data_IF_832548777986
#
_entry.id   IF_832548777986
#
_cell.length_a   1.000
_cell.length_b   1.000
_cell.length_c   1.000
_cell.angle_alpha   90.00
_cell.angle_beta   90.00
_cell.angle_gamma   90.00
#
_symmetry.space_group_name_H-M   'P 1'
#
loop_
_entity.id
_entity.type
_entity.pdbx_description
1 polymer ?
#
# COMPACT_ATOMS: atom_id res chain seq x y z
N UNK A 1 -70.78 -4.18 3.79
CA UNK A 1 -69.55 -4.12 2.92
C UNK A 1 -68.15 -4.33 3.87
N UNK A 2 -67.44 -5.76 4.20
CA UNK A 2 -66.63 -5.67 4.93
C UNK A 2 -64.87 -4.96 4.17
N UNK A 3 -64.47 -4.32 5.15
CA UNK A 3 -63.37 -3.54 4.72
C UNK A 3 -61.88 -4.55 4.20
N UNK A 4 -61.20 -3.67 4.08
CA UNK A 4 -59.91 -4.71 3.10
C UNK A 4 -59.00 -5.08 4.25
N UNK A 5 -58.47 -6.25 4.37
CA UNK A 5 -57.65 -7.08 5.42
C UNK A 5 -56.58 -6.15 4.53
N UNK A 6 -55.59 -5.23 5.27
CA UNK A 6 -54.55 -4.73 4.70
C UNK A 6 -53.53 -6.09 5.10
N UNK A 7 -53.20 -6.59 3.90
CA UNK A 7 -52.22 -8.13 3.95
C UNK A 7 -50.51 -7.23 4.55
N UNK A 8 -49.91 -7.78 5.88
CA UNK A 8 -49.06 -7.58 6.14
C UNK A 8 -48.06 -7.63 5.37
N UNK A 9 -46.74 -6.82 5.03
CA UNK A 9 -45.84 -6.87 4.33
C UNK A 9 -44.98 -8.24 4.86
N UNK A 10 -44.57 -9.42 4.09
CA UNK A 10 -44.04 -10.03 5.19
C UNK A 10 -42.43 -9.58 5.86
N UNK A 11 -41.66 -9.71 6.68
CA UNK A 11 -40.29 -9.18 7.21
C UNK A 11 -39.88 -9.84 6.36
N UNK A 12 -38.81 -8.68 5.60
CA UNK A 12 -37.70 -9.28 4.32
C UNK A 12 -36.65 -10.00 5.21
N UNK A 13 -36.54 -11.15 5.14
CA UNK A 13 -35.39 -11.49 5.79
C UNK A 13 -34.30 -11.11 5.40
N UNK A 14 -33.18 -10.42 6.59
CA UNK A 14 -31.96 -10.01 6.30
C UNK A 14 -31.08 -11.27 5.76
N UNK A 15 -31.02 -10.71 4.77
CA UNK A 15 -29.61 -11.54 4.43
C UNK A 15 -28.48 -11.71 4.71
N UNK A 16 -27.66 -12.67 4.99
CA UNK A 16 -26.91 -13.19 6.26
C UNK A 16 -25.66 -11.98 5.23
N UNK A 17 -24.98 -11.83 6.22
CA UNK A 17 -23.59 -10.91 5.50
C UNK A 17 -22.54 -11.97 4.81
N UNK A 18 -21.91 -11.69 4.32
CA UNK A 18 -20.89 -12.50 3.43
C UNK A 18 -19.72 -12.26 4.25
N UNK A 19 -19.42 -13.38 5.10
CA UNK A 19 -18.42 -13.28 6.29
C UNK A 19 -16.70 -13.92 5.78
N UNK A 20 -15.77 -12.90 5.62
CA UNK A 20 -14.68 -12.76 5.23
C UNK A 20 -13.64 -12.25 6.09
N UNK A 21 -12.71 -13.83 5.84
CA UNK A 21 -11.97 -14.00 7.20
C UNK A 21 -10.62 -12.99 6.48
N UNK A 22 -10.04 -12.04 7.10
CA UNK A 22 -8.59 -11.14 6.58
C UNK A 22 -7.85 -12.43 7.28
N UNK A 23 -6.95 -12.54 6.34
CA UNK A 23 -5.62 -13.43 7.19
C UNK A 23 -4.25 -12.90 6.42
N UNK A 24 -3.24 -12.82 7.74
CA UNK A 24 -1.93 -12.27 7.62
C UNK A 24 -1.31 -12.58 8.91
N UNK A 25 0.63 -13.06 8.33
CA UNK A 25 1.45 -13.89 9.53
C UNK A 25 1.30 -13.01 10.60
N UNK A 26 1.54 -11.23 10.29
CA UNK A 26 1.78 -10.23 11.39
C UNK A 26 0.80 -9.04 10.98
N UNK A 27 0.37 -8.62 11.68
CA UNK A 27 -0.24 -7.56 11.48
C UNK A 27 0.67 -6.31 12.40
N UNK A 28 0.94 -5.42 11.19
CA UNK A 28 1.38 -4.13 12.01
C UNK A 28 1.14 -2.60 11.23
N UNK A 29 0.41 -1.72 11.55
CA UNK A 29 -0.14 -0.39 11.59
C UNK A 29 0.63 0.82 12.12
N UNK A 30 0.88 1.83 11.60
CA UNK A 30 1.42 1.25 10.45
C UNK A 30 2.74 0.21 10.46
N UNK A 31 2.94 -0.32 9.28
CA UNK A 31 2.52 0.70 7.74
C UNK A 31 1.56 0.27 6.57
N UNK A 32 0.82 -1.40 7.50
CA UNK A 32 0.21 -2.49 6.95
C UNK A 32 -1.24 -2.09 6.64
N UNK A 33 -1.76 -0.80 5.90
CA UNK A 33 -3.06 0.04 6.14
C UNK A 33 -3.69 -1.14 4.87
N UNK A 34 -3.27 -1.30 3.78
CA UNK A 34 -3.71 -1.62 2.88
C UNK A 34 -4.47 -2.91 3.12
N UNK A 35 -4.30 -3.55 3.95
CA UNK A 35 -4.84 -4.96 4.34
C UNK A 35 -6.44 -4.66 5.35
N UNK A 36 -6.06 -3.59 5.51
CA UNK A 36 -7.32 -2.87 6.23
C UNK A 36 -8.18 -1.92 5.37
N UNK A 37 -7.92 -1.66 4.23
CA UNK A 37 -8.93 0.15 4.03
C UNK A 37 -9.68 -1.24 2.96
N UNK A 38 -9.33 -2.10 2.23
CA UNK A 38 -10.61 -2.52 1.45
C UNK A 38 -11.38 -3.15 2.28
N UNK A 39 -11.20 -3.31 3.30
CA UNK A 39 -12.62 -4.26 4.20
C UNK A 39 -13.32 -2.88 5.39
N UNK A 40 -12.52 -1.88 5.19
CA UNK A 40 -13.01 -0.63 5.67
C UNK A 40 -14.07 -0.08 5.03
N UNK A 41 -13.79 0.28 3.42
CA UNK A 41 -14.71 0.43 2.22
C UNK A 41 -15.67 -0.61 1.90
N UNK A 42 -15.73 -1.52 2.53
CA UNK A 42 -16.91 -3.17 2.39
C UNK A 42 -18.02 -3.27 3.68
N UNK A 43 -18.67 -2.11 4.52
CA UNK A 43 -19.27 -2.47 5.45
C UNK A 43 -20.34 -3.29 5.41
N UNK A 44 -20.52 -3.62 4.15
CA UNK A 44 -22.04 -4.59 3.74
C UNK A 44 -21.27 -6.53 4.36
N UNK A 45 -20.44 -6.09 4.46
CA UNK A 45 -19.47 -7.56 4.66
C UNK A 45 -19.26 -8.07 5.95
N UNK A 46 -19.26 -8.95 7.14
CA UNK A 46 -18.73 -8.95 7.97
C UNK A 46 -17.41 -9.87 8.13
N UNK A 47 -15.88 -8.80 8.40
CA UNK A 47 -15.14 -8.84 8.51
C UNK A 47 -14.65 -9.51 9.72
N UNK A 48 -13.50 -10.28 9.46
CA UNK A 48 -12.40 -10.04 11.15
C UNK A 48 -10.95 -10.56 10.39
N UNK A 49 -10.36 -10.19 10.98
CA UNK A 49 -8.80 -10.21 10.70
C UNK A 49 -8.12 -11.36 11.65
N UNK A 50 -7.45 -12.15 11.27
CA UNK A 50 -6.81 -13.49 11.74
C UNK A 50 -5.24 -13.49 11.65
N UNK A 51 -4.53 -13.27 12.75
CA UNK A 51 -2.88 -12.96 12.50
C UNK A 51 -2.24 -13.24 13.46
N UNK A 52 -0.86 -14.20 13.26
CA UNK A 52 -0.35 -14.57 14.36
C UNK A 52 0.08 -13.73 15.84
N UNK A 53 0.21 -12.39 15.65
CA UNK A 53 0.15 -11.07 16.56
C UNK A 53 -0.10 -9.84 15.44
N UNK A 54 -0.81 -8.83 16.32
CA UNK A 54 -1.15 -7.66 15.55
C UNK A 54 0.19 -6.73 16.71
N UNK A 55 0.31 -5.03 16.46
CA UNK A 55 0.37 -3.79 16.68
C UNK A 55 -0.05 -2.99 16.23
N UNK A 56 -0.63 -2.46 16.46
CA UNK A 56 -2.09 -1.51 15.45
C UNK A 56 -1.71 -0.08 16.63
N UNK A 57 -1.21 0.61 16.73
CA UNK A 57 -1.03 2.20 17.07
C UNK A 57 -2.35 3.08 16.44
N UNK A 58 -3.02 2.68 15.20
CA UNK A 58 -4.13 3.66 14.44
C UNK A 58 -5.59 3.44 15.38
N UNK A 59 -5.67 4.50 16.05
CA UNK A 59 -7.02 4.21 16.62
C UNK A 59 -8.46 3.94 15.37
N UNK A 60 -8.02 4.75 14.24
CA UNK A 60 -9.27 4.69 12.96
C UNK A 60 -9.51 2.60 12.45
N UNK A 61 -8.51 1.98 13.06
CA UNK A 61 -8.45 0.81 12.87
C UNK A 61 -9.66 0.20 13.76
N UNK A 62 -10.58 0.11 13.24
CA UNK A 62 -12.13 -0.80 14.37
C UNK A 62 -12.65 -2.20 13.94
N UNK A 63 -11.59 -2.70 12.74
CA UNK A 63 -11.82 -4.41 12.33
C UNK A 63 -11.41 -5.08 13.58
N UNK A 64 -12.81 -6.36 13.93
CA UNK A 64 -12.28 -7.08 15.06
C UNK A 64 -10.77 -7.58 14.61
N UNK A 65 -9.89 -8.04 15.44
CA UNK A 65 -8.41 -8.56 15.00
C UNK A 65 -8.49 -9.86 16.38
N UNK A 66 -8.43 -11.05 16.05
CA UNK A 66 -7.92 -12.60 16.60
C UNK A 66 -6.54 -12.33 16.24
N UNK A 67 -6.08 -12.53 16.93
CA UNK A 67 -4.45 -12.90 17.64
C UNK A 67 -4.16 -14.21 18.32
N UNK A 68 -3.82 -15.18 17.13
CA UNK A 68 -3.40 -16.35 17.69
C UNK A 68 -2.14 -16.77 18.15
N UNK A 69 -1.09 -15.91 18.17
CA UNK A 69 -0.14 -16.02 19.21
C UNK A 69 1.10 -14.74 19.71
N UNK A 70 -0.03 -14.11 20.37
CA UNK A 70 0.72 -12.52 20.86
C UNK A 70 2.22 -12.42 21.13
N UNK A 71 3.28 -13.53 20.94
CA UNK A 71 3.97 -13.62 21.37
C UNK A 71 5.14 -14.13 20.17
N UNK A 72 4.44 -13.77 19.14
CA UNK A 72 5.25 -14.14 17.78
C UNK A 72 5.74 -12.79 17.70
N UNK A 73 5.68 -11.92 18.30
CA UNK A 73 6.06 -10.35 18.05
C UNK A 73 7.70 -9.96 19.23
N UNK A 74 7.89 -11.27 19.86
CA UNK A 74 8.71 -11.05 21.32
C UNK A 74 10.09 -11.07 20.23
N UNK A 75 11.14 -9.84 21.49
CA UNK A 75 11.80 -9.08 20.61
C UNK A 75 13.46 -10.76 21.10
N UNK A 76 13.03 -11.79 21.75
CA UNK A 76 13.77 -13.01 21.83
C UNK A 76 13.31 -13.83 20.84
N UNK A 77 14.38 -14.55 20.20
CA UNK A 77 14.34 -15.23 19.15
C UNK A 77 13.63 -16.61 19.87
N UNK A 78 14.06 -17.19 20.55
CA UNK A 78 13.41 -18.54 20.57
C UNK A 78 12.41 -18.30 21.31
N UNK A 79 11.58 -17.64 22.30
CA UNK A 79 10.36 -17.63 22.32
C UNK A 79 9.43 -17.24 21.58
N UNK A 80 9.98 -16.56 20.24
CA UNK A 80 9.17 -15.97 19.20
C UNK A 80 8.67 -17.06 18.01
N UNK A 81 9.73 -17.61 17.86
CA UNK A 81 9.75 -19.00 17.01
C UNK A 81 8.80 -20.11 17.59
N UNK A 82 8.85 -19.95 18.81
CA UNK A 82 7.89 -21.21 19.62
C UNK A 82 6.53 -20.80 19.62
N UNK A 83 6.26 -19.34 19.55
CA UNK A 83 5.22 -18.86 19.72
C UNK A 83 4.17 -18.96 18.55
N UNK A 84 5.50 -18.36 17.36
CA UNK A 84 4.60 -19.16 16.01
C UNK A 84 4.96 -20.57 15.34
N UNK A 85 5.13 -20.88 15.69
CA UNK A 85 4.79 -22.55 15.44
C UNK A 85 3.86 -22.86 16.27
N UNK A 86 3.42 -22.43 17.27
CA UNK A 86 2.22 -23.21 18.16
C UNK A 86 0.70 -21.88 17.40
N UNK A 87 1.04 -21.30 17.09
CA UNK A 87 0.04 -20.42 16.45
C UNK A 87 -0.41 -20.19 15.45
N UNK A 88 0.22 -21.37 14.46
CA UNK A 88 -0.52 -21.54 13.35
C UNK A 88 -1.51 -22.24 13.54
N UNK A 89 -1.13 -23.36 14.05
CA UNK A 89 -2.69 -24.28 14.37
C UNK A 89 -3.74 -23.88 15.10
N UNK A 90 -3.29 -22.69 16.31
CA UNK A 90 -4.60 -22.08 16.57
C UNK A 90 -4.89 -21.26 15.62
N UNK A 91 -4.30 -20.38 14.82
CA UNK A 91 -4.88 -19.38 13.98
C UNK A 91 -6.12 -20.48 12.86
N UNK A 92 -5.49 -21.59 12.30
CA UNK A 92 -5.89 -22.32 11.36
C UNK A 92 -7.62 -22.54 12.03
N UNK A 93 -7.20 -23.12 13.58
CA UNK A 93 -8.69 -23.53 14.03
C UNK A 93 -9.59 -22.04 14.09
N UNK A 94 -9.08 -21.47 14.61
CA UNK A 94 -10.21 -19.98 14.75
C UNK A 94 -10.37 -19.63 13.42
N UNK A 95 -9.64 -19.58 12.20
CA UNK A 95 -10.66 -19.42 10.97
C UNK A 95 -11.51 -20.42 10.69
N UNK A 96 -11.18 -21.51 10.79
CA UNK A 96 -12.28 -22.67 10.71
C UNK A 96 -13.58 -22.55 10.99
N UNK A 97 -13.34 -22.25 12.69
CA UNK A 97 -14.54 -21.96 13.57
C UNK A 97 -15.26 -21.15 14.01
N UNK A 98 -14.62 -20.16 13.15
CA UNK A 98 -15.56 -18.66 12.77
C UNK A 98 -16.39 -18.94 11.72
N UNK A 99 -16.14 -19.96 10.66
CA UNK A 99 -17.04 -20.16 9.34
C UNK A 99 -17.20 -19.48 8.64
N UNK A 100 -16.10 -19.15 8.00
CA UNK A 100 -15.98 -17.78 6.73
C UNK A 100 -16.82 -17.94 5.17
N UNK A 101 -17.06 -16.76 4.89
CA UNK A 101 -17.77 -17.36 3.38
C UNK A 101 -16.41 -17.24 2.17
N UNK A 102 -15.78 -16.60 2.67
CA UNK A 102 -14.27 -16.05 1.82
C UNK A 102 -12.99 -16.01 2.95
N UNK A 103 -12.10 -16.60 2.63
CA UNK A 103 -10.74 -16.44 3.27
C UNK A 103 -9.99 -15.78 2.34
N UNK A 104 -9.49 -14.50 2.72
CA UNK A 104 -7.98 -13.09 2.10
C UNK A 104 -6.88 -13.86 3.05
N UNK A 105 -6.06 -14.22 2.37
CA UNK A 105 -4.72 -14.13 2.89
C UNK A 105 -3.83 -12.72 2.03
N UNK A 106 -3.45 -12.32 2.86
CA UNK A 106 -2.38 -11.32 2.15
C UNK A 106 -0.80 -11.68 2.98
N UNK A 107 -0.31 -11.37 1.65
CA UNK A 107 0.98 -12.15 1.69
C UNK A 107 1.17 -13.72 1.66
N UNK A 108 1.36 -14.69 0.62
CA UNK A 108 2.45 -16.05 0.28
C UNK A 108 2.66 -15.89 1.58
N UNK A 109 3.86 -15.94 1.74
CA UNK A 109 5.26 -16.24 3.08
C UNK A 109 4.39 -16.77 4.36
N UNK A 110 3.06 -16.56 4.71
CA UNK A 110 2.29 -17.21 5.92
C UNK A 110 0.83 -17.87 6.04
N UNK A 111 0.63 -18.43 4.26
CA UNK A 111 -0.22 -18.92 3.94
C UNK A 111 -0.88 -20.20 4.70
N UNK A 112 -0.39 -20.92 4.95
CA UNK A 112 -0.36 -22.41 5.44
C UNK A 112 -1.53 -22.61 6.62
N UNK A 113 -1.78 -21.66 7.44
CA UNK A 113 -2.75 -21.62 8.36
C UNK A 113 -4.32 -21.42 7.21
N UNK A 114 -4.08 -20.54 6.27
CA UNK A 114 -5.55 -20.18 5.59
C UNK A 114 -5.61 -20.99 4.33
N UNK A 115 -4.94 -21.64 3.84
CA UNK A 115 -4.79 -22.89 2.71
C UNK A 115 -5.22 -24.15 4.12
N UNK A 116 -5.00 -24.56 5.03
CA UNK A 116 -5.39 -25.10 6.12
C UNK A 116 -6.96 -25.24 6.26
N UNK A 117 -7.35 -24.03 6.69
CA UNK A 117 -8.82 -23.42 7.19
C UNK A 117 -9.87 -23.40 5.63
N UNK A 118 -9.13 -23.27 4.62
CA UNK A 118 -9.89 -23.53 3.00
C UNK A 118 -10.22 -24.94 3.47
N UNK A 119 -9.41 -25.84 2.93
CA UNK A 119 -9.32 -27.01 3.49
C UNK A 119 -10.39 -27.72 3.75
N UNK A 120 -10.62 -27.24 5.30
CA UNK A 120 -11.22 -27.71 6.38
C UNK A 120 -12.83 -27.39 6.39
N UNK A 121 -12.67 -26.14 5.52
CA UNK A 121 -14.24 -25.31 5.68
C UNK A 121 -14.81 -25.32 4.11
N UNK A 122 -14.53 -25.91 2.86
CA UNK A 122 -14.53 -25.47 2.03
C UNK A 122 -14.53 -24.00 1.19
N UNK A 123 -14.11 -23.33 2.13
CA UNK A 123 -14.56 -21.97 1.17
C UNK A 123 -13.17 -21.64 0.31
N UNK A 124 -13.30 -20.75 -0.42
CA UNK A 124 -12.75 -20.12 -1.24
C UNK A 124 -11.87 -19.71 -0.74
N UNK A 125 -10.17 -19.65 -1.18
CA UNK A 125 -9.34 -18.93 -1.38
C UNK A 125 -8.60 -18.02 -1.70
N UNK A 126 -8.33 -16.61 -1.54
CA UNK A 126 -8.27 -15.72 -2.33
C UNK A 126 -6.75 -15.24 -1.45
N UNK A 127 -5.22 -14.87 -2.43
CA UNK A 127 -3.77 -14.72 -2.29
C UNK A 127 -3.97 -13.62 -2.87
N UNK A 128 -3.43 -12.60 -2.02
CA UNK A 128 -2.77 -10.59 -2.60
C UNK A 128 -1.34 -11.20 -2.37
N UNK A 129 -0.88 -10.96 -3.33
CA UNK A 129 0.79 -10.90 -3.22
C UNK A 129 0.87 -9.52 -3.34
N UNK A 130 2.03 -9.34 -2.41
CA UNK A 130 2.45 -7.85 -2.27
C UNK A 130 3.74 -7.74 -2.44
N UNK A 131 4.79 -8.79 -2.96
CA UNK A 131 6.13 -8.23 -3.24
C UNK A 131 7.11 -9.62 -2.94
N UNK A 132 7.81 -9.53 -2.23
CA UNK A 132 8.80 -10.22 -1.76
C UNK A 132 8.47 -11.73 -1.57
N UNK A 133 7.38 -11.32 -1.37
CA UNK A 133 6.06 -13.12 -1.22
C UNK A 133 6.02 -13.59 -2.66
N UNK A 134 6.06 -13.10 -3.41
CA UNK A 134 6.03 -13.90 -5.03
C UNK A 134 7.57 -14.10 -5.65
N UNK A 135 8.77 -13.65 -5.09
CA UNK A 135 10.15 -14.45 -5.40
C UNK A 135 10.18 -15.65 -5.25
N UNK A 136 10.58 -16.54 -6.07
CA UNK A 136 11.45 -17.76 -6.16
C UNK A 136 12.14 -18.38 -5.07
N UNK A 137 13.02 -17.18 -4.41
CA UNK A 137 14.09 -17.59 -3.68
C UNK A 137 14.19 -15.95 -3.10
N UNK A 138 14.10 -16.06 -1.80
CA UNK A 138 14.31 -14.70 -0.67
C UNK A 138 15.46 -15.11 0.61
N UNK A 139 16.67 -15.48 0.39
CA UNK A 139 17.57 -15.56 1.18
C UNK A 139 17.90 -17.20 1.33
N UNK A 140 18.89 -17.68 1.86
CA UNK A 140 19.28 -18.77 1.86
C UNK A 140 18.96 -19.48 3.76
N UNK A 141 18.65 -20.78 4.00
CA UNK A 141 18.48 -21.43 4.94
C UNK A 141 16.94 -21.74 5.34
N UNK A 142 16.84 -22.13 6.77
CA UNK A 142 15.48 -22.00 7.10
C UNK A 142 13.98 -21.33 6.67
N UNK A 143 14.48 -20.11 6.98
CA UNK A 143 13.65 -19.09 6.80
C UNK A 143 13.11 -18.73 5.55
N UNK A 144 13.96 -19.50 4.46
CA UNK A 144 13.36 -19.12 2.46
C UNK A 144 13.01 -20.38 2.30
N UNK A 145 13.54 -21.57 3.12
CA UNK A 145 12.40 -23.12 2.79
C UNK A 145 11.23 -22.61 3.43
N UNK A 146 10.60 -22.25 4.59
CA UNK A 146 9.48 -21.76 5.15
C UNK A 146 8.75 -21.00 4.24
N UNK A 147 9.71 -19.71 3.78
CA UNK A 147 8.66 -19.13 2.64
C UNK A 147 8.58 -19.57 1.62
N UNK A 148 9.17 -20.46 0.84
CA UNK A 148 9.25 -21.36 -0.06
C UNK A 148 7.90 -21.83 0.01
N UNK A 149 7.56 -22.80 1.26
CA UNK A 149 6.56 -23.76 1.36
C UNK A 149 5.31 -22.89 1.12
N UNK A 150 5.21 -22.01 2.03
CA UNK A 150 3.96 -21.46 2.29
C UNK A 150 3.48 -20.75 0.77
N UNK A 151 4.68 -20.27 -0.14
CA UNK A 151 4.37 -19.43 -1.04
C UNK A 151 3.95 -20.90 -2.44
N UNK A 152 4.99 -22.03 -1.85
CA UNK A 152 4.05 -23.21 -2.63
C UNK A 152 2.15 -23.51 -2.58
N UNK A 153 2.23 -23.34 -1.04
CA UNK A 153 0.70 -23.95 -0.32
C UNK A 153 -0.10 -22.80 -1.17
N UNK A 154 0.44 -21.77 -1.26
CA UNK A 154 -0.62 -20.56 -1.42
C UNK A 154 -1.27 -20.72 -3.09
N UNK A 155 0.08 -21.12 -4.06
CA UNK A 155 0.31 -21.06 -5.31
C UNK A 155 -1.15 -22.11 -5.93
N UNK A 156 -0.56 -23.35 -4.84
CA UNK A 156 -1.83 -24.66 -4.75
C UNK A 156 -3.10 -24.04 -4.70
N UNK A 157 -3.03 -23.99 -3.38
CA UNK A 157 -4.32 -24.04 -2.33
C UNK A 157 -5.19 -22.73 -2.85
N UNK A 158 -4.72 -21.88 -3.62
CA UNK A 158 -5.53 -20.12 -3.61
C UNK A 158 -6.72 -20.56 -4.87
N UNK A 159 -7.87 -20.62 -4.68
CA UNK A 159 -8.98 -20.39 -5.47
C UNK A 159 -8.56 -19.29 -6.45
N UNK A 160 -8.17 -18.00 -5.79
CA UNK A 160 -7.71 -17.07 -6.64
C UNK A 160 -6.42 -16.09 -6.16
N UNK A 161 -5.36 -16.04 -7.29
CA UNK A 161 -4.33 -14.84 -7.09
C UNK A 161 -4.24 -13.34 -7.45
N UNK A 162 -4.18 -12.65 -6.49
CA UNK A 162 -4.08 -11.49 -6.86
C UNK A 162 -2.83 -10.99 -7.02
N UNK A 163 -1.83 -9.87 -7.98
CA UNK A 163 -0.84 -9.49 -7.99
C UNK A 163 -1.20 -7.87 -8.28
N UNK A 164 -0.40 -7.41 -6.89
CA UNK A 164 -0.33 -5.41 -6.89
C UNK A 164 -0.10 -5.34 -8.09
N UNK A 165 0.63 -5.69 -9.12
CA UNK A 165 1.18 -4.96 -10.63
C UNK A 165 0.92 -6.12 -11.05
N UNK A 166 1.10 -5.76 -12.85
CA UNK A 166 1.68 -6.67 -13.99
C UNK A 166 3.28 -7.23 -13.22
N UNK A 167 3.52 -6.28 -12.94
CA UNK A 167 5.30 -6.65 -13.17
C UNK A 167 5.57 -7.78 -11.94
N UNK A 168 4.77 -8.15 -10.65
CA UNK A 168 4.47 -8.66 -9.81
C UNK A 168 3.85 -9.99 -9.94
N UNK A 169 2.74 -9.73 -10.88
CA UNK A 169 1.97 -11.08 -11.62
C UNK A 169 2.84 -11.98 -12.41
N UNK A 170 3.85 -11.24 -13.45
CA UNK A 170 5.18 -11.79 -14.05
C UNK A 170 5.96 -12.77 -13.43
N UNK A 171 6.25 -12.46 -11.78
CA UNK A 171 7.25 -12.59 -10.83
C UNK A 171 6.40 -13.84 -10.74
N UNK A 172 5.26 -13.63 -10.31
CA UNK A 172 4.84 -15.38 -9.84
C UNK A 172 4.28 -15.63 -10.57
N UNK A 173 3.88 -15.81 -11.77
CA UNK A 173 4.42 -17.01 -13.11
C UNK A 173 5.83 -17.42 -13.08
N UNK A 174 6.56 -17.16 -12.95
CA UNK A 174 7.86 -17.59 -13.17
C UNK A 174 8.25 -18.06 -12.24
N UNK A 175 7.31 -17.52 -10.79
CA UNK A 175 7.65 -18.40 -9.82
C UNK A 175 6.67 -19.96 -9.29
N UNK A 176 5.85 -20.14 -10.69
CA UNK A 176 4.95 -21.19 -10.86
C UNK A 176 3.90 -20.96 -10.06
N UNK A 177 3.12 -19.76 -10.15
CA UNK A 177 2.03 -19.40 -9.70
C UNK A 177 0.79 -20.09 -11.56
N UNK A 178 -0.23 -19.77 -11.13
CA UNK A 178 -1.04 -20.43 -12.36
C UNK A 178 -2.00 -19.26 -13.07
N UNK A 179 -1.23 -19.18 -14.49
CA UNK A 179 -2.07 -17.90 -14.44
C UNK A 179 -3.59 -18.10 -15.31
N UNK A 180 -3.96 -19.26 -15.04
CA UNK A 180 -5.93 -19.21 -15.06
C UNK A 180 -6.21 -18.70 -13.89
N UNK A 181 -5.55 -18.59 -12.60
CA UNK A 181 -5.99 -18.31 -11.30
C UNK A 181 -5.57 -16.97 -11.39
N UNK A 182 -4.28 -16.66 -11.75
CA UNK A 182 -3.38 -15.32 -11.49
C UNK A 182 -4.34 -13.82 -12.25
N UNK A 183 -4.69 -13.33 -11.29
CA UNK A 183 -5.16 -11.80 -11.74
C UNK A 183 -4.12 -10.62 -11.30
N UNK A 184 -4.03 -9.35 -11.92
CA UNK A 184 -3.62 -7.87 -11.51
C UNK A 184 -5.04 -7.30 -10.96
N UNK A 185 -4.59 -6.91 -9.78
CA UNK A 185 -5.44 -5.84 -8.71
C UNK A 185 -4.89 -4.83 -7.86
N UNK A 186 -5.01 -4.13 -8.96
CA UNK A 186 -4.10 -2.88 -8.41
C UNK A 186 -5.03 -2.00 -6.65
N UNK A 187 -4.10 -2.04 -5.97
CA UNK A 187 -4.54 -1.86 -4.39
C UNK A 187 -5.43 -0.90 -4.45
N UNK A 188 -4.98 0.33 -5.07
CA UNK A 188 -5.47 1.57 -4.95
C UNK A 188 -5.18 2.33 -3.96
N UNK A 189 -5.17 3.64 -3.96
CA UNK A 189 -5.34 5.19 -2.76
C UNK A 189 -6.57 5.39 -2.55
N UNK A 190 -6.97 6.01 -1.39
CA UNK A 190 -8.32 6.78 -1.32
C UNK A 190 -7.84 8.00 -1.42
N UNK A 191 -8.55 8.80 -2.54
CA UNK A 191 -8.42 9.83 -3.18
C UNK A 191 -9.47 10.92 -2.71
N UNK A 192 -10.08 10.73 -1.73
CA UNK A 192 -10.81 11.68 -1.27
C UNK A 192 -9.88 11.87 0.15
N UNK A 193 -9.17 10.74 0.75
CA UNK A 193 -8.48 11.48 1.83
C UNK A 193 -6.79 12.03 1.73
N UNK A 194 -6.63 11.35 0.42
CA UNK A 194 -5.13 11.74 -0.38
C UNK A 194 -5.96 12.98 -1.39
N UNK A 195 -5.51 13.68 -1.12
CA UNK A 195 -5.94 15.34 -1.34
C UNK A 195 -5.27 16.64 -1.34
N UNK A 196 -5.04 17.53 -2.77
CA UNK A 196 -4.57 18.74 -2.23
C UNK A 196 -5.42 19.80 -1.38
N UNK A 197 -4.39 20.25 -0.88
CA UNK A 197 -4.41 21.60 -0.02
C UNK A 197 -6.22 22.00 -0.16
N UNK A 198 -7.13 22.29 1.09
CA UNK A 198 -8.04 22.32 0.99
C UNK A 198 -8.13 24.06 0.20
N UNK A 199 -8.86 24.58 -0.83
CA UNK A 199 -9.21 25.64 -1.02
C UNK A 199 -7.90 26.23 -1.84
N UNK A 200 -7.21 25.83 -2.23
CA UNK A 200 -6.20 25.71 -3.32
C UNK A 200 -5.93 24.77 -4.38
N UNK A 201 -5.80 25.39 -5.64
CA UNK A 201 -5.60 24.54 -6.92
C UNK A 201 -4.31 22.96 -7.03
N UNK A 202 -4.65 22.37 -7.37
CA UNK A 202 -3.56 21.46 -7.75
C UNK A 202 -2.49 22.30 -8.35
N UNK A 203 -1.67 22.14 -7.04
CA UNK A 203 -0.23 22.80 -7.62
C UNK A 203 -0.03 24.00 -6.75
N UNK A 204 -0.63 24.78 -6.23
CA UNK A 204 -0.56 25.52 -5.16
C UNK A 204 -0.38 25.43 -4.20
N UNK A 205 0.88 26.17 -2.83
CA UNK A 205 1.43 26.04 -2.06
C UNK A 205 0.40 26.53 -0.89
N UNK A 206 -0.25 25.86 0.22
CA UNK A 206 -0.55 26.31 1.55
C UNK A 206 0.66 26.95 2.05
N UNK A 207 0.23 28.40 2.78
CA UNK A 207 1.42 28.69 3.89
C UNK A 207 0.64 28.79 4.78
N UNK A 208 1.09 27.08 5.23
CA UNK A 208 0.72 26.29 6.82
C UNK A 208 1.71 26.22 7.24
N UNK A 209 2.45 27.21 8.16
CA UNK A 209 2.55 26.58 9.24
C UNK A 209 2.21 25.93 10.46
N UNK A 210 2.89 24.53 10.68
CA UNK A 210 2.20 23.26 11.21
C UNK A 210 2.03 23.98 12.89
N UNK A 211 1.50 24.04 13.12
CA UNK A 211 0.77 24.36 14.69
C UNK A 211 1.31 23.26 15.55
N UNK A 212 2.08 23.00 16.14
CA UNK A 212 2.61 22.37 17.49
C UNK A 212 3.50 21.50 16.85
N UNK A 213 5.01 21.47 16.96
CA UNK A 213 5.97 21.18 17.64
C UNK A 213 7.34 21.57 17.33
N UNK A 214 8.17 22.21 18.17
CA UNK A 214 9.15 22.57 18.11
C UNK A 214 10.64 23.10 16.90
N UNK A 215 10.45 21.25 16.46
CA UNK A 215 11.77 21.16 15.90
C UNK A 215 11.45 22.08 13.61
N UNK A 216 10.24 22.10 13.57
CA UNK A 216 10.19 23.01 12.51
C UNK A 216 9.91 24.29 12.00
N UNK A 217 9.86 24.80 13.42
CA UNK A 217 9.80 26.51 13.43
C UNK A 217 11.03 27.19 13.80
N UNK A 218 12.16 26.59 13.53
CA UNK A 218 13.25 27.61 13.61
C UNK A 218 14.47 27.90 12.35
N UNK A 219 13.36 28.05 11.30
CA UNK A 219 14.52 28.77 9.76
C UNK A 219 13.20 29.80 9.45
N UNK A 220 13.04 31.00 9.52
CA UNK A 220 12.69 31.70 9.13
C UNK A 220 11.46 31.84 7.97
N UNK A 221 10.79 32.77 8.72
CA UNK A 221 9.34 32.88 8.14
C UNK A 221 9.34 33.68 7.16
N UNK A 222 10.35 34.21 6.54
CA UNK A 222 10.52 35.43 5.60
C UNK A 222 11.95 34.92 3.93
N UNK A 223 11.99 33.61 3.95
CA UNK A 223 12.72 33.54 2.58
C UNK A 223 11.52 32.93 1.44
N UNK A 224 11.99 33.63 0.64
CA UNK A 224 11.59 32.66 -0.84
C UNK A 224 11.52 31.34 -0.35
N UNK A 225 10.36 30.68 -0.42
CA UNK A 225 9.93 29.48 -0.14
C UNK A 225 11.10 28.29 -0.91
N UNK A 226 12.21 27.58 -0.37
CA UNK A 226 12.47 27.03 -1.60
C UNK A 226 11.76 25.35 -1.34
N UNK A 227 11.60 25.19 -2.93
CA UNK A 227 11.46 24.09 -3.34
C UNK A 227 11.41 22.94 -2.45
N UNK A 228 10.67 21.81 -1.97
CA UNK A 228 10.44 20.57 -1.17
C UNK A 228 10.97 19.26 -2.02
N UNK A 229 11.91 18.72 -2.04
CA UNK A 229 11.75 17.35 -2.87
C UNK A 229 11.48 16.49 -1.54
N UNK A 230 10.76 15.64 -1.94
CA UNK A 230 9.80 14.84 -0.51
C UNK A 230 10.23 13.24 -1.11
N UNK A 231 10.78 12.37 -0.11
CA UNK A 231 11.07 11.18 0.05
C UNK A 231 10.02 10.45 1.15
N UNK A 232 9.44 9.06 1.20
CA UNK A 232 8.73 8.77 1.76
C UNK A 232 8.62 7.26 2.15
N UNK A 233 9.36 6.61 2.98
CA UNK A 233 9.41 5.25 2.93
C UNK A 233 10.80 4.46 4.02
N UNK A 234 11.05 3.49 3.61
CA UNK A 234 12.23 2.75 3.95
C UNK A 234 13.22 3.74 3.88
N UNK A 235 14.13 4.10 4.65
CA UNK A 235 15.56 4.40 4.53
C UNK A 235 16.83 3.04 3.90
N UNK A 236 16.81 3.22 2.91
CA UNK A 236 17.60 1.90 2.46
C UNK A 236 18.32 1.85 1.18
N UNK A 237 19.10 1.12 0.98
CA UNK A 237 19.36 0.97 -0.38
C UNK A 237 18.20 0.46 -1.79
N UNK A 238 17.58 -0.08 -0.97
CA UNK A 238 16.48 -1.09 -2.01
C UNK A 238 15.75 -0.19 -2.62
N UNK A 239 15.75 1.04 -1.63
CA UNK A 239 14.62 2.51 -1.81
C UNK A 239 15.64 3.63 -2.60
N UNK A 240 16.55 2.95 -2.71
CA UNK A 240 17.73 4.20 -3.26
C UNK A 240 17.93 5.65 -2.93
N UNK A 241 17.88 5.35 -1.54
CA UNK A 241 17.99 7.13 -0.67
C UNK A 241 19.33 7.01 -0.75
N UNK A 242 20.40 6.69 -0.72
CA UNK A 242 21.36 6.84 -1.10
C UNK A 242 21.68 7.55 -2.32
N UNK A 243 21.63 6.93 -3.51
CA UNK A 243 21.20 7.61 -4.97
C UNK A 243 20.43 9.16 -4.97
N UNK A 244 19.47 9.13 -4.28
CA UNK A 244 18.67 10.35 -3.92
C UNK A 244 19.47 11.48 -3.35
N UNK A 245 20.06 10.93 -2.01
CA UNK A 245 21.12 12.33 -1.44
C UNK A 245 22.06 12.35 -2.47
N UNK A 246 22.71 12.01 -3.65
CA UNK A 246 23.47 12.11 -3.77
C UNK A 246 23.42 12.87 -5.50
N UNK A 247 22.16 12.79 -5.48
CA UNK A 247 21.89 13.53 -7.07
C UNK A 247 20.99 14.50 -6.26
N UNK A 248 20.64 14.58 -5.52
CA UNK A 248 20.32 15.82 -4.37
C UNK A 248 21.30 17.05 -4.25
N UNK A 249 22.66 16.59 -3.45
CA UNK A 249 23.78 16.73 -3.26
C UNK A 249 24.60 18.06 -4.16
N UNK A 250 24.47 17.48 -5.41
CA UNK A 250 25.13 17.43 -7.08
C UNK A 250 24.42 18.73 -7.28
N UNK A 251 23.23 18.84 -7.15
CA UNK A 251 22.37 20.35 -7.72
C UNK A 251 21.72 21.14 -6.82
N UNK A 252 21.67 21.15 -5.70
CA UNK A 252 21.70 21.92 -4.65
C UNK A 252 22.02 23.36 -4.66
N UNK A 253 23.03 23.03 -5.29
CA UNK A 253 23.79 25.08 -5.46
C UNK A 253 23.38 25.63 -6.66
N UNK A 254 23.23 24.93 -7.51
CA UNK A 254 22.86 25.06 -9.17
C UNK A 254 20.86 25.58 -9.30
N UNK A 255 20.05 24.70 -8.40
CA UNK A 255 19.29 24.42 -7.97
C UNK A 255 18.24 24.20 -6.56
N UNK A 256 18.42 25.16 -6.07
CA UNK A 256 18.67 25.55 -4.31
C UNK A 256 16.56 24.63 -4.16
N UNK A 257 17.04 23.40 -2.93
CA UNK A 257 15.62 23.03 -2.69
C UNK A 257 16.16 22.05 -1.20
N UNK A 258 15.21 21.64 -0.93
CA UNK A 258 15.38 21.24 0.61
C UNK A 258 15.25 19.79 0.45
N UNK A 259 15.89 18.42 0.22
CA UNK A 259 15.54 16.76 0.36
C UNK A 259 14.82 17.03 2.28
N UNK A 260 13.72 16.31 1.87
CA UNK A 260 12.87 15.95 2.46
C UNK A 260 13.08 14.37 2.55
N UNK A 261 12.98 13.54 3.86
CA UNK A 261 13.35 12.23 3.94
C UNK A 261 12.35 11.81 4.98
N UNK A 262 11.39 11.16 4.70
CA UNK A 262 10.31 10.43 6.14
C UNK A 262 10.53 9.33 6.13
N UNK A 263 10.78 8.77 7.37
CA UNK A 263 10.58 7.21 7.52
C UNK A 263 12.02 6.95 8.57
N UNK A 264 12.51 6.02 8.39
CA UNK A 264 13.26 4.98 8.88
C UNK A 264 14.01 3.98 8.51
N UNK A 265 15.10 3.53 8.96
CA UNK A 265 15.51 1.76 7.39
C UNK A 265 17.26 1.68 7.99
N UNK A 266 17.43 1.15 7.37
CA UNK A 266 19.26 0.61 8.29
C UNK A 266 20.11 1.70 7.74
N UNK A 267 19.63 2.41 6.33
CA UNK A 267 20.76 3.75 6.19
C UNK A 267 20.55 4.83 7.15
N UNK A 268 19.09 4.97 8.29
CA UNK A 268 18.88 6.19 9.03
C UNK A 268 20.41 6.60 9.72
N UNK A 269 20.98 5.67 10.56
CA UNK A 269 22.34 6.10 11.37
C UNK A 269 23.29 6.61 11.02
N UNK A 270 23.39 6.20 9.26
CA UNK A 270 24.58 6.97 8.85
C UNK A 270 23.94 8.59 8.34
N UNK A 271 23.39 8.56 7.90
CA UNK A 271 22.07 9.50 7.33
C UNK A 271 22.00 10.76 8.59
N UNK A 272 21.98 10.46 9.31
CA UNK A 272 22.06 11.52 10.82
C UNK A 272 23.00 12.09 10.58
N UNK A 273 23.96 10.99 10.68
CA UNK A 273 25.96 12.10 10.71
C UNK A 273 26.16 12.43 9.64
N UNK A 274 25.81 11.91 8.45
CA UNK A 274 26.60 12.43 7.46
C UNK A 274 25.84 13.18 6.11
N UNK A 275 24.84 13.64 6.28
CA UNK A 275 23.58 14.55 5.59
C UNK A 275 24.09 15.90 5.40
N UNK A 276 24.18 16.27 3.80
CA UNK A 276 24.42 17.92 3.98
C UNK A 276 23.17 18.38 4.32
N UNK A 277 23.20 19.36 4.68
CA UNK A 277 22.48 21.03 5.80
C UNK A 277 21.02 20.88 4.89
N UNK A 278 21.11 20.52 3.57
CA UNK A 278 19.62 20.72 2.66
C UNK A 278 19.12 19.69 3.07
N UNK A 279 19.45 18.32 3.72
CA UNK A 279 18.60 17.46 3.84
C UNK A 279 18.41 17.22 5.69
N UNK A 280 16.55 17.00 5.39
CA UNK A 280 15.85 16.97 6.66
C UNK A 280 15.77 15.58 6.69
N UNK A 281 15.80 14.79 7.85
CA UNK A 281 15.38 13.29 8.27
C UNK A 281 14.55 14.18 9.28
N UNK A 282 12.94 13.27 9.07
CA UNK A 282 12.06 13.57 9.73
C UNK A 282 12.13 12.22 10.80
N UNK A 283 12.63 11.08 10.85
CA UNK A 283 12.12 9.98 11.35
C UNK A 283 10.53 9.60 10.97
N UNK A 284 9.91 8.27 11.61
CA UNK A 284 8.91 8.13 11.10
C UNK A 284 7.49 9.18 11.17
N UNK A 285 6.60 9.04 10.16
CA UNK A 285 5.69 9.58 10.61
C UNK A 285 4.55 9.46 11.01
N UNK A 286 3.17 9.86 11.46
CA UNK A 286 1.73 9.61 11.39
C UNK A 286 1.44 9.95 10.08
N UNK A 287 0.33 9.01 10.05
CA UNK A 287 -0.01 9.25 8.32
C UNK A 287 -0.82 10.80 7.92
N UNK A 288 -1.11 11.35 9.16
CA UNK A 288 -1.83 12.66 8.56
C UNK A 288 -0.80 13.36 8.35
N UNK A 289 0.48 13.19 8.97
CA UNK A 289 1.48 14.24 8.92
C UNK A 289 2.66 13.92 7.58
N UNK A 290 2.17 12.94 6.90
CA UNK A 290 2.98 12.27 5.77
C UNK A 290 2.26 12.93 4.96
N UNK A 291 0.91 13.04 4.75
CA UNK A 291 -0.21 14.13 4.13
C UNK A 291 0.09 15.04 4.17
N UNK A 292 0.76 15.72 5.19
CA UNK A 292 1.00 17.36 4.93
C UNK A 292 2.28 17.88 4.31
N UNK A 293 3.40 17.20 4.18
CA UNK A 293 4.51 16.97 3.58
C UNK A 293 3.90 16.57 2.32
N UNK A 294 3.44 15.67 2.12
CA UNK A 294 3.16 15.46 0.23
C UNK A 294 2.37 16.57 -0.13
N UNK A 295 1.51 17.21 0.37
CA UNK A 295 0.97 18.67 0.16
C UNK A 295 1.64 20.10 -0.24
N UNK A 296 2.92 19.87 0.62
CA UNK A 296 4.25 20.81 0.53
C UNK A 296 5.28 20.74 -0.29
N UNK A 297 5.48 19.24 -1.14
CA UNK A 297 6.26 19.04 -1.66
C UNK A 297 5.97 19.88 -3.47
N UNK A 298 7.07 19.77 -3.83
CA UNK A 298 7.29 19.50 -5.25
C UNK A 298 6.50 18.81 -5.97
N UNK A 299 7.79 17.91 -5.67
CA UNK A 299 7.89 16.80 -6.33
C UNK A 299 7.92 15.44 -5.01
N UNK A 300 7.44 14.00 -5.07
CA UNK A 300 8.56 12.87 -4.55
C UNK A 300 9.36 12.32 -5.27
N UNK A 301 10.33 11.75 -4.64
CA UNK A 301 11.36 11.22 -5.59
C UNK A 301 11.20 9.66 -4.89
N UNK A 302 11.01 8.90 -5.57
CA UNK A 302 11.28 7.29 -5.42
C UNK A 302 11.96 6.57 -6.12
N UNK A 303 13.49 6.54 -6.23
CA UNK A 303 14.64 5.93 -7.10
C UNK A 303 14.75 4.71 -6.35
N UNK A 304 13.66 3.58 -6.32
CA UNK A 304 13.80 2.18 -6.26
C UNK A 304 14.61 1.32 -7.02
N UNK A 305 15.46 0.90 -6.72
CA UNK A 305 16.55 0.07 -7.67
C UNK A 305 16.59 -1.86 -7.18
N UNK A 306 16.63 -2.04 -8.09
CA UNK A 306 16.89 -3.57 -8.17
C UNK A 306 17.92 -4.00 -7.00
N UNK A 307 17.55 -5.01 -5.94
CA UNK A 307 18.80 -5.34 -4.89
C UNK A 307 18.32 -6.75 -4.61
N UNK A 308 19.04 -7.43 -4.86
CA UNK A 308 18.98 -8.85 -3.75
C UNK A 308 17.93 -9.88 -4.64
N UNK A 309 18.03 -9.31 -6.67
CA UNK A 309 17.02 -10.11 -7.10
C UNK A 309 15.10 -9.46 -7.16
N UNK A 310 15.09 -8.88 -6.39
CA UNK A 310 13.85 -7.78 -5.78
C UNK A 310 13.87 -6.41 -6.84
N UNK A 311 12.63 -6.15 -6.98
CA UNK A 311 12.18 -4.32 -6.85
C UNK A 311 11.27 -4.19 -6.53
N UNK A 312 10.58 -2.63 -6.71
CA UNK A 312 9.55 -2.49 -6.39
C UNK A 312 8.34 -2.89 -6.81
N UNK A 313 7.13 -3.63 -5.95
CA UNK A 313 6.01 -4.06 -6.24
C UNK A 313 5.18 -3.49 -7.17
N UNK A 314 4.59 -2.21 -6.21
CA UNK A 314 3.68 -1.48 -6.53
C UNK A 314 4.65 0.31 -6.19
N UNK A 315 4.61 0.55 -4.77
CA UNK A 315 5.12 1.51 -4.30
C UNK A 315 3.80 2.44 -3.91
N UNK A 316 3.31 2.35 -3.29
CA UNK A 316 1.84 3.04 -3.02
C UNK A 316 2.02 4.50 -2.65
N UNK A 317 3.10 4.71 -2.04
CA UNK A 317 3.51 6.57 -1.83
C UNK A 317 3.70 7.00 -3.31
N UNK A 318 4.12 6.79 -4.52
CA UNK A 318 3.70 7.56 -5.91
C UNK A 318 2.02 7.82 -5.94
N UNK A 319 1.39 6.97 -5.71
CA UNK A 319 -0.38 6.88 -5.56
C UNK A 319 -0.72 8.17 -4.88
N UNK A 320 -0.10 8.13 -3.41
CA UNK A 320 -0.38 8.71 -2.38
C UNK A 320 -0.11 10.36 -2.65
N UNK A 321 1.02 10.40 -3.27
CA UNK A 321 1.75 11.75 -3.62
C UNK A 321 1.09 12.44 -4.63
N UNK A 322 0.56 11.77 -5.92
CA UNK A 322 -0.26 11.97 -7.21
C UNK A 322 -1.85 11.86 -6.84
N UNK A 323 -2.22 11.09 -6.32
CA UNK A 323 -3.63 12.10 -5.53
C UNK A 323 -3.76 13.38 -4.98
N UNK A 324 -2.34 13.68 -4.21
CA UNK A 324 -2.64 14.76 -3.47
C UNK A 324 -1.88 16.28 -4.46
N UNK A 325 -1.46 15.49 -5.78
CA UNK A 325 -1.44 16.61 -6.69
C UNK A 325 0.11 16.96 -7.07
N UNK A 326 0.74 15.89 -6.40
CA UNK A 326 1.95 16.09 -6.48
C UNK A 326 2.84 14.73 -7.28
N UNK A 327 3.70 15.34 -8.48
CA UNK A 327 4.04 14.80 -9.61
C UNK A 327 5.66 13.90 -8.92
N UNK A 328 5.74 12.59 -9.15
CA UNK A 328 6.61 11.94 -9.31
C UNK A 328 8.13 11.89 -10.22
N UNK A 329 8.76 11.54 -9.46
CA UNK A 329 10.38 11.26 -9.79
C UNK A 329 10.58 9.69 -9.98
N UNK A 330 10.92 9.06 -10.87
CA UNK A 330 11.66 7.69 -10.06
C UNK A 330 12.24 7.19 -11.12
N UNK A 331 12.65 6.07 -10.76
CA UNK A 331 13.75 5.02 -11.55
C UNK A 331 12.27 4.06 -12.17
N UNK A 332 12.85 3.66 -13.90
CA UNK A 332 11.63 2.92 -14.18
C UNK A 332 12.19 1.34 -13.79
N UNK A 333 11.30 0.91 -12.67
CA UNK A 333 11.90 -0.61 -12.23
C UNK A 333 10.80 -1.29 -11.56
N UNK A 334 10.32 -2.38 -11.56
CA UNK A 334 9.44 -3.16 -11.11
C UNK A 334 8.39 -3.04 -11.81
N UNK A 335 7.06 -2.43 -10.56
CA UNK A 335 5.69 -1.94 -10.79
C UNK A 335 5.61 -0.48 -11.10
N UNK A 336 6.81 0.16 -10.31
CA UNK A 336 6.79 1.32 -10.85
C UNK A 336 6.41 2.69 -11.93
N UNK A 337 6.44 2.15 -13.27
CA UNK A 337 5.72 2.71 -14.08
C UNK A 337 4.38 2.36 -14.29
N UNK A 338 3.57 1.36 -13.08
CA UNK A 338 2.25 1.00 -13.48
C UNK A 338 1.61 2.10 -12.40
N UNK A 339 2.57 2.66 -11.69
CA UNK A 339 2.11 3.65 -10.49
C UNK A 339 1.95 5.27 -10.48
N UNK A 340 2.76 5.30 -12.04
CA UNK A 340 2.99 6.73 -12.42
C UNK A 340 2.17 7.21 -13.40
N UNK A 341 1.76 8.46 -13.06
CA UNK A 341 0.60 8.85 -14.59
C UNK A 341 1.87 9.25 -15.39
N UNK A 342 0.91 8.92 -16.99
CA UNK A 342 2.02 8.61 -17.76
C UNK A 342 1.78 10.35 -18.24
N UNK A 343 3.32 10.74 -18.59
CA UNK A 343 2.98 12.31 -19.22
C UNK A 343 3.28 13.31 -17.94
N UNK A 344 2.85 13.11 -16.81
CA UNK A 344 2.73 13.83 -15.58
C UNK A 344 4.07 14.16 -14.69
N UNK A 345 4.37 12.64 -14.88
CA UNK A 345 5.74 12.48 -13.98
C UNK A 345 6.82 11.59 -14.83
N UNK A 346 8.13 12.07 -14.10
CA UNK A 346 8.97 11.65 -14.81
C UNK A 346 9.84 9.89 -14.45
N UNK A 347 9.54 9.30 -15.44
CA UNK A 347 10.55 8.04 -14.88
C UNK A 347 12.13 8.11 -15.93
N UNK A 348 12.65 7.50 -14.95
CA UNK A 348 14.04 7.39 -15.85
C UNK A 348 14.82 6.12 -15.96
N UNK A 349 15.10 6.10 -17.07
CA UNK A 349 15.66 4.86 -17.77
C UNK A 349 16.93 3.67 -17.21
N UNK A 350 17.95 4.90 -17.06
CA UNK A 350 19.27 4.88 -16.39
C UNK A 350 19.03 4.86 -14.89
N UNK A 351 19.65 4.10 -13.76
CA UNK A 351 19.49 4.01 -12.57
C UNK A 351 20.65 4.33 -11.79
N UNK A 352 20.64 5.48 -11.88
CA UNK A 352 22.06 6.34 -11.66
C UNK A 352 21.69 7.47 -10.62
N UNK A 353 23.22 7.89 -10.11
CA UNK A 353 22.36 9.47 -9.48
C UNK A 353 22.47 10.43 -10.40
N UNK A 354 22.98 10.43 -11.28
CA UNK A 354 23.19 11.66 -12.34
C UNK A 354 21.71 11.78 -12.93
N UNK A 355 21.13 10.56 -13.75
CA UNK A 355 20.06 10.72 -14.17
C UNK A 355 18.82 11.05 -13.67
N UNK A 356 18.80 10.87 -12.03
CA UNK A 356 17.98 11.17 -11.14
C UNK A 356 17.84 12.58 -11.46
N UNK A 357 19.27 13.71 -10.77
CA UNK A 357 19.41 14.75 -10.32
C UNK A 357 19.55 15.53 -11.44
N UNK A 358 19.26 14.51 -13.04
CA UNK A 358 18.98 15.52 -13.97
C UNK A 358 17.23 15.37 -14.47
N UNK A 359 16.75 14.70 -14.14
CA UNK A 359 15.50 14.28 -13.71
C UNK A 359 14.54 15.51 -12.28
N UNK A 360 14.99 15.28 -11.75
CA UNK A 360 14.82 16.40 -10.05
C UNK A 360 15.17 18.11 -10.74
N UNK A 361 15.86 17.99 -11.54
CA UNK A 361 16.29 19.69 -11.98
C UNK A 361 15.13 19.90 -12.80
N UNK A 362 14.67 18.62 -14.20
CA UNK A 362 13.92 19.43 -15.05
C UNK A 362 12.77 19.44 -14.54
N UNK A 363 11.54 18.45 -13.60
CA UNK A 363 10.68 18.57 -12.13
C UNK A 363 10.80 19.77 -11.56
N UNK A 364 11.95 20.40 -11.10
CA UNK A 364 12.04 21.40 -9.93
C UNK A 364 12.24 22.85 -11.53
N UNK A 365 12.30 22.82 -12.95
CA UNK A 365 12.43 23.82 -13.39
C UNK A 365 11.11 24.18 -13.79
N UNK A 366 10.03 23.09 -13.90
CA UNK A 366 8.38 23.95 -14.18
C UNK A 366 8.13 25.03 -13.79
N UNK A 367 7.58 25.33 -14.89
CA UNK A 367 6.45 26.65 -14.50
C UNK A 367 5.64 26.19 -13.33
N UNK A 368 4.91 26.77 -12.85
CA UNK A 368 3.77 27.29 -12.26
C UNK A 368 2.65 26.68 -12.97
N UNK A 369 2.28 26.99 -13.82
CA UNK A 369 1.21 26.51 -15.21
C UNK A 369 1.29 25.01 -15.25
N UNK A 370 2.57 24.39 -16.23
CA UNK A 370 3.36 23.48 -16.40
C UNK A 370 2.88 22.38 -15.03
N UNK A 371 3.50 23.12 -14.09
CA UNK A 371 3.30 21.87 -12.52
C UNK A 371 2.15 21.81 -12.49
N UNK A 372 0.95 22.84 -12.34
CA UNK A 372 -0.65 22.83 -12.22
C UNK A 372 -1.31 21.85 -13.12
N UNK A 373 -0.85 22.00 -14.61
CA UNK A 373 -1.17 20.63 -15.40
C UNK A 373 -0.77 19.31 -14.91
N UNK A 374 0.49 19.44 -14.62
CA UNK A 374 0.32 18.27 -14.19
C UNK A 374 -0.04 17.57 -12.72
N UNK A 375 0.08 18.19 -11.63
CA UNK A 375 -0.60 18.35 -10.81
C UNK A 375 -1.94 17.44 -10.91
N UNK A 376 -2.68 18.41 -11.65
CA UNK A 376 -4.14 17.76 -12.52
C UNK A 376 -4.02 16.97 -13.05
N UNK A 377 -3.37 16.33 -14.01
CA UNK A 377 -2.88 15.06 -14.62
C UNK A 377 -2.65 14.14 -13.68
N UNK A 378 -1.75 14.06 -12.97
CA UNK A 378 -1.74 13.27 -11.72
C UNK A 378 -2.91 12.84 -10.99
N UNK A 379 -3.33 13.51 -10.16
CA UNK A 379 -4.98 13.86 -10.12
C UNK A 379 -5.97 12.57 -10.43
N UNK A 380 -6.45 13.56 -11.33
CA UNK A 380 -7.01 12.90 -12.60
C UNK A 380 -7.29 10.99 -13.17
N UNK A 381 -5.51 11.15 -13.10
CA UNK A 381 -5.24 9.80 -13.56
C UNK A 381 -5.52 8.56 -11.82
N UNK A 382 -5.42 8.84 -10.78
CA UNK A 382 -5.00 8.42 -10.01
C UNK A 382 -6.63 7.85 -9.51
N UNK A 383 -7.53 8.85 -10.01
CA UNK A 383 -8.96 9.02 -9.38
C UNK A 383 -9.50 7.71 -10.66
N UNK A 384 -9.19 7.91 -11.50
CA UNK A 384 -9.38 7.02 -12.82
C UNK A 384 -9.41 5.59 -12.84
N UNK A 385 -7.89 5.77 -12.81
CA UNK A 385 -7.23 4.31 -12.46
C UNK A 385 -6.94 3.54 -11.67
N UNK A 386 -6.49 3.96 -10.14
CA UNK A 386 -6.12 3.73 -9.35
C UNK A 386 -6.55 4.10 -7.69
N UNK A 387 -7.52 4.72 -7.85
CA UNK A 387 -8.62 4.94 -6.75
C UNK A 387 -8.57 3.75 -5.99
N UNK A 388 -8.83 3.78 -4.31
CA UNK A 388 -9.50 2.61 -3.51
C UNK A 388 -10.75 2.17 -3.94
N UNK A 389 -11.50 3.07 -4.27
CA UNK A 389 -12.90 2.84 -4.74
C UNK A 389 -13.02 1.35 -5.96
N UNK A 390 -12.13 2.03 -7.37
CA UNK A 390 -12.13 1.15 -8.43
C UNK A 390 -11.98 0.25 -7.83
N UNK A 391 -10.27 -0.34 -6.75
CA UNK A 391 -9.92 -1.50 -6.56
C UNK A 391 -10.78 -2.41 -5.60
N UNK A 392 -11.86 -1.79 -4.86
CA UNK A 392 -12.87 -2.29 -3.71
C UNK A 392 -13.80 -3.01 -4.69
N UNK A 393 -14.17 -2.39 -5.87
CA UNK A 393 -15.01 -2.59 -6.87
C UNK A 393 -14.88 -3.95 -7.24
N UNK A 394 -13.43 -3.92 -7.82
CA UNK A 394 -13.18 -5.17 -8.89
C UNK A 394 -12.97 -6.08 -7.75
N UNK A 395 -12.24 -6.06 -6.31
CA UNK A 395 -12.31 -6.79 -5.31
C UNK A 395 -13.48 -7.51 -4.88
N UNK A 396 -14.84 -6.83 -4.57
CA UNK A 396 -16.21 -6.50 -4.12
C UNK A 396 -16.76 -7.74 -5.75
N UNK A 397 -16.52 -7.38 -7.01
CA UNK A 397 -16.21 -8.77 -7.71
C UNK A 397 -15.90 -10.17 -8.24
N UNK A 398 -14.81 -9.93 -7.44
CA UNK A 398 -14.25 -11.35 -6.85
C UNK A 398 -15.14 -12.48 -6.03
N UNK A 399 -14.99 -11.48 -4.97
CA UNK A 399 -16.23 -12.19 -3.85
C UNK A 399 -17.47 -12.53 -4.13
N UNK A 400 -18.06 -11.77 -4.49
CA UNK A 400 -19.27 -12.28 -5.03
C UNK A 400 -19.55 -13.51 -6.40
N UNK A 401 -18.26 -13.86 -7.48
CA UNK A 401 -17.90 -14.62 -8.13
C UNK A 401 -17.69 -15.50 -7.12
N UNK A 402 -16.79 -15.78 -6.23
CA UNK A 402 -16.59 -16.79 -5.48
C UNK A 402 -17.87 -17.27 -4.37
N UNK A 403 -18.34 -16.23 -4.00
CA UNK A 403 -19.60 -17.01 -3.10
C UNK A 403 -21.31 -17.16 -3.68
N UNK A 404 -20.92 -17.14 -5.01
CA UNK A 404 -22.37 -17.46 -5.66
C UNK A 404 -23.52 -15.98 -5.64
N UNK A 405 -22.93 -14.73 -4.79
CA UNK A 405 -23.94 -13.73 -4.68
C UNK A 405 -24.42 -13.35 -5.99
N UNK A 406 -25.20 -12.82 -6.24
CA UNK A 406 -25.62 -12.05 -7.33
C UNK A 406 -25.13 -10.77 -7.22
N UNK A 407 -24.40 -10.41 -8.98
CA UNK A 407 -23.64 -9.29 -8.90
C UNK A 407 -25.12 -7.76 -8.65
N UNK A 408 -25.02 -7.10 -8.01
CA UNK A 408 -25.63 -6.34 -8.08
C UNK A 408 -25.46 -5.31 -9.22
N UNK A 409 -26.70 -6.00 -10.42
CA UNK A 409 -26.66 -5.22 -11.60
C UNK A 409 -26.55 -3.78 -11.66
N UNK A 410 -25.83 -2.73 -12.46
CA UNK A 410 -25.92 -1.54 -12.55
C UNK A 410 -27.45 -1.18 -13.46
N UNK A 411 -28.25 -1.03 -12.88
CA UNK A 411 -28.94 -0.29 -13.07
C UNK A 411 -29.07 0.81 -14.08
N UNK A 412 -28.96 0.46 -15.54
CA UNK A 412 -29.25 1.17 -16.44
C UNK A 412 -30.76 2.40 -16.05
N UNK A 413 -29.91 3.52 -15.95
CA UNK A 413 -31.31 4.29 -15.98
C UNK A 413 -31.57 4.30 -17.41
N UNK A 414 -33.05 3.61 -17.13
CA UNK A 414 -33.68 3.59 -18.60
C UNK A 414 -34.68 4.47 -18.45
N UNK A 415 -34.37 5.38 -19.28
CA UNK A 415 -35.41 6.78 -19.70
C UNK A 415 -37.09 6.48 -18.86
N UNK A 416 -37.64 7.53 -18.20
CA UNK A 416 -38.93 8.45 -18.76
C UNK A 416 -38.53 9.54 -18.58
#
# INVERSE_FOLDING_TARGET
MPSPRVRAARPQSRRRRVKVALTKGTLLVPPTYFALAHAGAMPEREWRVFTLAARVSDPSVTLPIHEAAPGALSPALPLRVAAQARGLGAMRRAVSSWGPDVIHQHQATWSLPAVGAARETGAPLVVTLHGGDAYPRLGRGLGAAWNARNRRAAFEGATRLLAVSRYLADVALRAGADAARLSVHYQGVDTQWWTPSPGLSPGTRPNLVPQGNHDLAAEGADSPEVPIVLFVGTLSRLKGVDDLVCASSSLVERRPHRLVLVGDGPLAPSLRTSAPAHVTLTGPLARERVREWMRRARILALPTKPTQGRQEAAGLVLLEAQACGVPVVAYRTGGTPEMTAPGASLLTGERTPDALGCAIDEALAWSEEERADRAAACRAWVDAERSLRGSVDQLRAVYDELTGSPLRGCRAASDE
#
